data_IF_513550145577
#
_entry.id   IF_513550145577
#
_cell.length_a   1.000
_cell.length_b   1.000
_cell.length_c   1.000
_cell.angle_alpha   90.00
_cell.angle_beta   90.00
_cell.angle_gamma   90.00
#
_symmetry.space_group_name_H-M   'P 1'
#
loop_
_entity.id
_entity.type
_entity.pdbx_description
1 polymer ?
#
# COMPACT_ATOMS: atom_id res chain seq x y z
N UNK A 1 -4.67 -23.24 -14.74
CA UNK A 1 -5.49 -22.02 -13.72
C UNK A 1 -6.37 -21.07 -14.48
N UNK A 2 -7.29 -21.23 -14.17
CA UNK A 2 -8.61 -20.46 -14.80
C UNK A 2 -8.94 -19.55 -14.05
N UNK A 3 -8.15 -18.27 -14.09
CA UNK A 3 -8.63 -16.95 -13.18
C UNK A 3 -9.80 -16.54 -13.37
N UNK A 4 -11.00 -16.82 -12.74
CA UNK A 4 -12.12 -16.11 -12.86
C UNK A 4 -11.61 -14.77 -12.50
N UNK A 5 -11.87 -13.69 -13.60
CA UNK A 5 -11.59 -12.42 -13.59
C UNK A 5 -12.76 -11.55 -12.86
N UNK A 6 -13.54 -11.77 -11.43
CA UNK A 6 -14.24 -10.91 -11.05
C UNK A 6 -13.80 -9.49 -10.70
N UNK A 7 -14.12 -8.45 -11.39
CA UNK A 7 -13.34 -7.25 -11.47
C UNK A 7 -13.80 -6.53 -9.78
N UNK A 8 -15.25 -6.93 -9.29
CA UNK A 8 -15.87 -6.46 -7.89
C UNK A 8 -14.55 -7.42 -6.90
N UNK A 9 -13.90 -8.17 -7.36
CA UNK A 9 -12.70 -8.92 -6.11
C UNK A 9 -11.90 -8.29 -6.17
N UNK A 10 -10.97 -8.02 -7.09
CA UNK A 10 -9.85 -7.17 -7.43
C UNK A 10 -10.40 -5.63 -6.42
N UNK A 11 -11.11 -5.23 -7.02
CA UNK A 11 -11.69 -3.99 -6.43
C UNK A 11 -12.14 -3.98 -4.74
N UNK A 12 -12.04 -5.01 -4.25
CA UNK A 12 -12.20 -5.26 -2.82
C UNK A 12 -10.44 -5.27 -2.20
N UNK A 13 -10.16 -6.16 -3.09
CA UNK A 13 -8.28 -6.30 -2.70
C UNK A 13 -7.73 -5.11 -2.72
N UNK A 14 -8.01 -4.14 -3.56
CA UNK A 14 -7.18 -2.46 -3.51
C UNK A 14 -7.66 -2.17 -2.70
N UNK A 15 -9.42 -2.04 -2.20
CA UNK A 15 -9.82 -1.12 -1.06
C UNK A 15 -9.37 -1.79 0.46
N UNK A 16 -8.79 -2.97 0.35
CA UNK A 16 -8.55 -3.54 1.68
C UNK A 16 -7.17 -2.79 1.96
N UNK A 17 -5.76 -2.85 0.63
CA UNK A 17 -5.13 -2.16 0.60
C UNK A 17 -4.70 -0.89 1.34
N UNK A 18 -5.87 -0.17 0.69
CA UNK A 18 -6.28 1.02 1.57
C UNK A 18 -6.43 1.17 2.56
N UNK A 19 -7.39 0.53 3.40
CA UNK A 19 -7.81 0.72 4.57
C UNK A 19 -6.70 -0.08 5.51
N UNK A 20 -6.05 -0.68 5.01
CA UNK A 20 -4.44 -1.21 5.58
C UNK A 20 -3.84 0.29 5.59
N UNK A 21 -3.56 1.14 4.45
CA UNK A 21 -2.63 2.25 4.64
C UNK A 21 -3.56 2.75 5.62
N UNK A 22 -4.76 3.42 5.51
CA UNK A 22 -5.39 4.03 6.45
C UNK A 22 -5.46 3.77 8.27
N UNK A 23 -5.42 2.53 8.24
CA UNK A 23 -5.22 1.68 9.81
C UNK A 23 -3.54 1.85 9.99
N UNK A 24 -3.00 2.64 9.39
CA UNK A 24 -1.16 2.59 10.37
C UNK A 24 -1.08 4.09 10.48
N UNK A 25 -1.42 4.36 11.59
CA UNK A 25 -0.51 5.36 12.67
C UNK A 25 0.36 5.95 12.17
N UNK A 26 0.92 6.93 11.85
CA UNK A 26 2.59 7.74 12.35
C UNK A 26 3.03 7.30 13.39
N UNK A 27 4.37 6.55 13.07
CA UNK A 27 5.14 6.69 14.24
C UNK A 27 5.22 7.88 15.40
N UNK A 28 4.93 7.68 16.82
CA UNK A 28 5.15 8.88 18.19
C UNK A 28 6.23 8.66 18.31
N UNK A 29 6.88 9.79 18.85
CA UNK A 29 8.17 10.07 19.13
C UNK A 29 7.78 9.09 21.00
N UNK A 30 9.07 8.49 20.99
CA UNK A 30 9.51 7.66 22.45
C UNK A 30 9.48 9.14 23.30
N UNK A 31 8.91 8.78 24.54
CA UNK A 31 8.79 9.51 25.67
C UNK A 31 10.18 9.15 26.72
N UNK A 32 11.00 9.69 26.83
CA UNK A 32 12.09 9.62 27.27
C UNK A 32 12.18 10.74 28.52
N UNK A 33 12.57 10.07 29.54
CA UNK A 33 12.70 10.17 30.61
C UNK A 33 13.84 11.73 30.58
N UNK A 34 13.62 12.96 31.60
CA UNK A 34 14.13 14.00 31.51
C UNK A 34 15.75 13.41 32.80
N UNK A 35 16.09 12.34 32.72
CA UNK A 35 17.30 11.88 33.26
C UNK A 35 18.84 11.68 32.72
N UNK A 36 19.77 11.74 33.46
CA UNK A 36 21.38 11.83 32.92
C UNK A 36 21.56 11.05 32.31
N UNK A 37 21.07 9.79 32.18
CA UNK A 37 20.81 8.53 30.79
C UNK A 37 20.39 8.85 29.44
N UNK A 38 18.83 9.83 29.89
CA UNK A 38 18.34 10.45 28.71
C UNK A 38 19.79 11.55 28.10
N UNK A 39 19.84 12.22 29.03
CA UNK A 39 20.79 13.05 28.44
C UNK A 39 22.01 12.97 27.33
N UNK A 40 22.92 11.71 28.54
CA UNK A 40 23.84 11.21 27.60
C UNK A 40 23.58 10.42 26.36
N UNK A 41 22.06 10.29 25.50
CA UNK A 41 21.94 9.32 24.41
C UNK A 41 22.42 10.69 23.76
N UNK A 42 21.96 12.17 23.36
CA UNK A 42 22.26 13.33 22.78
C UNK A 42 21.19 13.43 21.98
N UNK A 43 21.54 13.27 20.57
CA UNK A 43 20.42 13.47 19.57
C UNK A 43 19.81 12.23 18.76
N UNK A 44 20.81 10.63 19.23
CA UNK A 44 20.27 9.70 19.34
C UNK A 44 18.90 9.42 19.16
N UNK A 45 17.92 9.60 19.96
CA UNK A 45 16.17 9.38 20.09
C UNK A 45 15.69 10.44 19.40
N UNK A 46 15.92 11.57 18.87
CA UNK A 46 15.71 12.56 17.56
C UNK A 46 15.88 11.34 16.44
N UNK A 47 17.23 11.29 16.21
CA UNK A 47 17.20 10.95 14.71
C UNK A 47 16.46 9.29 14.65
N UNK A 48 16.27 8.90 15.76
CA UNK A 48 15.86 7.25 15.38
C UNK A 48 14.29 7.47 15.64
N UNK A 49 13.66 8.89 15.92
CA UNK A 49 11.93 8.66 15.79
C UNK A 49 11.94 9.44 14.17
N UNK A 50 12.82 10.50 13.68
CA UNK A 50 12.92 10.86 11.85
C UNK A 50 13.11 9.36 11.13
N UNK A 51 13.92 8.31 11.41
CA UNK A 51 14.14 7.55 10.61
C UNK A 51 13.10 6.46 10.90
N UNK A 52 12.21 6.42 11.75
CA UNK A 52 11.04 5.70 11.67
C UNK A 52 9.69 6.50 11.17
N UNK A 53 9.99 7.34 10.84
CA UNK A 53 8.77 8.46 10.31
C UNK A 53 9.08 8.70 8.88
N UNK A 54 10.57 8.14 8.29
CA UNK A 54 10.54 7.95 6.83
C UNK A 54 10.30 6.92 6.80
N UNK A 55 11.06 5.69 7.99
CA UNK A 55 10.30 4.52 7.24
C UNK A 55 8.75 4.40 7.09
N UNK A 56 7.92 4.72 7.83
CA UNK A 56 6.65 4.51 7.75
C UNK A 56 6.19 5.63 6.36
N UNK A 57 6.57 6.41 6.28
CA UNK A 57 6.36 6.92 4.94
C UNK A 57 6.44 6.57 4.01
N UNK A 58 7.58 5.64 3.68
CA UNK A 58 8.25 4.65 2.43
C UNK A 58 7.40 3.49 2.60
N UNK A 59 6.09 3.08 3.68
CA UNK A 59 6.01 2.11 3.57
C UNK A 59 4.55 2.32 2.93
N UNK A 60 3.66 3.26 3.78
CA UNK A 60 2.75 3.82 3.60
C UNK A 60 2.41 4.04 1.85
N UNK A 61 3.73 5.16 1.24
CA UNK A 61 3.49 5.53 -0.19
C UNK A 61 4.14 3.91 -0.92
N UNK A 62 4.62 2.39 -0.79
CA UNK A 62 4.46 1.37 -1.39
C UNK A 62 3.11 0.98 -1.36
N UNK A 63 2.67 1.36 0.29
CA UNK A 63 1.13 0.24 -0.05
C UNK A 63 0.19 0.75 -1.04
N UNK A 64 0.13 2.11 -0.98
CA UNK A 64 -0.56 3.29 -1.99
C UNK A 64 -0.13 2.87 -3.47
N UNK A 65 0.90 2.66 -4.18
CA UNK A 65 1.42 2.07 -5.07
C UNK A 65 0.73 0.36 -5.02
N UNK A 66 0.67 -0.38 -3.92
CA UNK A 66 0.33 -1.78 -4.38
C UNK A 66 -0.89 -1.57 -4.84
N UNK A 67 -2.11 -0.78 -3.78
CA UNK A 67 -3.50 -0.46 -4.53
C UNK A 67 -3.99 -0.18 -6.20
N UNK A 68 -2.87 1.04 -6.05
CA UNK A 68 -2.88 1.18 -7.76
C UNK A 68 -2.62 0.21 -8.68
N UNK A 69 -1.64 -0.46 -8.49
CA UNK A 69 -0.91 -1.90 -9.31
C UNK A 69 -2.04 -2.73 -9.09
N UNK A 70 -2.97 -2.94 -8.33
CA UNK A 70 -4.15 -3.86 -8.39
C UNK A 70 -5.35 -3.73 -9.23
N UNK A 71 -5.78 -2.20 -9.28
CA UNK A 71 -6.94 -1.78 -10.03
C UNK A 71 -6.06 -1.84 -11.57
N UNK A 72 -4.97 -1.23 -11.79
CA UNK A 72 -4.48 -1.16 -13.44
C UNK A 72 -4.50 -2.38 -13.77
N UNK A 73 -3.79 -3.64 -12.79
CA UNK A 73 -4.27 -4.62 -13.16
C UNK A 73 -5.48 -5.47 -13.84
N UNK A 74 -6.41 -4.82 -12.44
CA UNK A 74 -7.74 -5.26 -12.94
C UNK A 74 -8.12 -5.06 -14.43
N UNK A 75 -8.45 -3.32 -14.26
CA UNK A 75 -8.28 -2.66 -15.78
C UNK A 75 -7.89 -3.27 -16.96
N UNK A 76 -6.50 -3.69 -17.18
CA UNK A 76 -6.28 -4.42 -18.18
C UNK A 76 -6.43 -5.92 -18.24
N UNK A 77 -6.66 -6.24 -17.48
CA UNK A 77 -7.09 -7.85 -17.99
C UNK A 77 -8.53 -7.85 -17.96
N UNK A 78 -9.68 -6.65 -17.59
CA UNK A 78 -10.55 -6.62 -18.60
C UNK A 78 -11.39 -5.65 -19.59
N UNK A 79 -9.84 -4.80 -20.24
CA UNK A 79 -10.10 -4.26 -20.96
C UNK A 79 -10.03 -5.91 -22.09
N UNK A 80 -8.65 -6.59 -21.91
CA UNK A 80 -8.22 -7.93 -22.59
C UNK A 80 -9.34 -8.67 -22.95
N UNK A 81 -10.41 -8.88 -21.90
CA UNK A 81 -11.19 -9.96 -22.02
C UNK A 81 -12.42 -9.27 -22.58
N UNK A 82 -12.70 -8.19 -22.66
CA UNK A 82 -13.70 -7.66 -23.83
C UNK A 82 -12.68 -7.31 -25.22
N UNK A 83 -11.66 -7.31 -25.31
CA UNK A 83 -11.31 -7.24 -27.28
C UNK A 83 -11.27 -9.16 -26.90
N UNK A 84 -11.30 -9.99 -26.53
CA UNK A 84 -11.46 -10.96 -27.15
C UNK A 84 -12.51 -11.34 -27.66
N UNK A 85 -13.68 -11.01 -26.59
CA UNK A 85 -14.92 -11.70 -27.11
C UNK A 85 -15.37 -10.35 -28.13
N UNK A 86 -14.76 -8.89 -28.22
CA UNK A 86 -14.93 -8.67 -29.35
C UNK A 86 -14.69 -9.58 -30.87
N UNK A 87 -13.51 -9.86 -30.41
CA UNK A 87 -12.36 -10.57 -31.95
C UNK A 87 -13.58 -12.33 -32.36
N UNK A 88 -14.19 -13.02 -31.12
CA UNK A 88 -15.42 -13.97 -31.54
C UNK A 88 -16.05 -13.61 -31.65
N UNK A 89 -16.93 -12.58 -31.44
CA UNK A 89 -18.33 -11.83 -32.07
C UNK A 89 -18.11 -11.55 -33.81
N UNK A 90 -16.59 -11.08 -34.09
CA UNK A 90 -16.63 -10.54 -35.09
C UNK A 90 -16.45 -12.00 -36.47
N UNK A 91 -16.06 -13.27 -35.60
CA UNK A 91 -15.74 -14.36 -36.53
C UNK A 91 -16.67 -15.47 -36.25
N UNK A 92 -18.02 -15.26 -35.48
CA UNK A 92 -18.73 -15.94 -35.90
C UNK A 92 -20.06 -14.84 -36.85
#
# INVERSE_FOLDING_TARGET
MIFELDPAAWERLARTVDALTEAMPAPAALPLPEDRYARALGAIPAASDAAARELHASSVAELRALAERIRDGSRTATAADRAAARAIEAAG
#
